data_IF_882260970961
#
_entry.id   IF_882260970961
#
_cell.length_a   1.000
_cell.length_b   1.000
_cell.length_c   1.000
_cell.angle_alpha   90.00
_cell.angle_beta   90.00
_cell.angle_gamma   90.00
#
_symmetry.space_group_name_H-M   'P 1'
#
loop_
_entity.id
_entity.type
_entity.pdbx_description
1 polymer ?
#
# COMPACT_ATOMS: atom_id res chain seq x y z
N UNK A 1 -0.35 -25.72 -22.15
CA UNK A 1 0.70 -26.21 -23.12
C UNK A 1 1.54 -24.97 -22.84
N UNK A 2 2.99 -24.39 -22.60
CA UNK A 2 3.42 -23.47 -22.15
C UNK A 2 4.34 -23.37 -23.85
N UNK A 3 4.54 -21.93 -24.22
CA UNK A 3 4.45 -21.77 -25.33
C UNK A 3 6.05 -20.99 -25.56
N UNK A 4 7.08 -22.05 -25.44
CA UNK A 4 8.44 -21.42 -25.05
C UNK A 4 9.03 -20.15 -25.96
N UNK A 5 8.64 -20.36 -27.38
CA UNK A 5 8.90 -19.15 -27.83
C UNK A 5 8.46 -18.09 -27.81
N UNK A 6 7.08 -17.97 -27.17
CA UNK A 6 6.39 -16.61 -26.77
C UNK A 6 6.95 -15.75 -25.86
N UNK A 7 7.72 -17.62 -24.83
CA UNK A 7 8.53 -16.07 -23.53
C UNK A 7 10.06 -16.15 -23.76
N UNK A 8 10.53 -16.57 -24.45
CA UNK A 8 11.86 -16.01 -25.23
C UNK A 8 11.45 -14.93 -25.90
N UNK A 9 10.78 -14.71 -26.71
CA UNK A 9 10.34 -13.14 -27.42
C UNK A 9 10.12 -12.30 -26.19
N UNK A 10 9.11 -12.79 -25.53
CA UNK A 10 8.85 -11.37 -24.35
C UNK A 10 10.16 -10.87 -23.36
N UNK A 11 11.01 -12.28 -23.13
CA UNK A 11 12.25 -11.33 -22.12
C UNK A 11 13.35 -11.23 -23.85
N UNK A 12 13.18 -11.77 -24.35
CA UNK A 12 14.23 -10.72 -25.17
C UNK A 12 13.33 -9.15 -25.48
N UNK A 13 12.50 -8.89 -25.60
CA UNK A 13 11.67 -7.75 -25.37
C UNK A 13 12.34 -6.78 -24.51
N UNK A 14 12.00 -7.65 -23.25
CA UNK A 14 12.29 -7.04 -22.08
C UNK A 14 13.62 -6.38 -22.10
N UNK A 15 14.75 -7.64 -22.44
CA UNK A 15 15.96 -6.93 -22.43
C UNK A 15 16.43 -5.89 -23.60
N UNK A 16 15.52 -5.54 -24.52
CA UNK A 16 15.96 -4.75 -25.50
C UNK A 16 15.22 -3.40 -25.30
N UNK A 17 14.37 -3.58 -24.53
CA UNK A 17 13.66 -2.61 -24.25
C UNK A 17 12.85 -2.43 -22.79
N UNK A 18 13.30 -2.48 -21.76
CA UNK A 18 13.54 -2.52 -19.95
C UNK A 18 12.68 -1.15 -19.52
N UNK A 19 12.43 -0.07 -20.39
CA UNK A 19 11.06 1.15 -20.60
C UNK A 19 9.74 0.66 -20.03
N UNK A 20 9.51 -0.54 -21.47
CA UNK A 20 8.79 -0.85 -21.49
C UNK A 20 7.63 -1.19 -20.75
N UNK A 21 6.33 -1.12 -20.15
CA UNK A 21 5.24 -2.00 -19.83
C UNK A 21 5.12 -3.52 -20.48
N UNK A 22 5.72 -4.35 -19.56
CA UNK A 22 5.25 -5.79 -19.80
C UNK A 22 4.41 -6.66 -18.43
N UNK A 23 4.10 -7.61 -19.21
CA UNK A 23 2.92 -8.57 -18.59
C UNK A 23 4.37 -9.34 -16.74
N UNK A 24 5.70 -9.03 -17.01
CA UNK A 24 6.26 -9.91 -15.85
C UNK A 24 6.29 -8.37 -15.25
N UNK A 25 6.78 -6.92 -15.36
CA UNK A 25 6.65 -5.71 -14.63
C UNK A 25 5.80 -5.38 -14.17
N UNK A 26 4.90 -5.99 -14.89
CA UNK A 26 3.14 -5.77 -14.14
C UNK A 26 2.83 -6.74 -13.11
N UNK A 27 2.82 -7.80 -13.36
CA UNK A 27 3.06 -9.26 -11.82
C UNK A 27 3.99 -8.86 -10.91
N UNK A 28 5.66 -7.98 -11.06
CA UNK A 28 6.34 -7.45 -10.20
C UNK A 28 5.56 -6.80 -9.63
N UNK A 29 5.31 -5.54 -10.20
CA UNK A 29 3.96 -4.30 -9.20
C UNK A 29 3.00 -4.98 -8.48
N UNK A 30 2.17 -5.47 -9.28
CA UNK A 30 1.30 -6.43 -8.13
C UNK A 30 1.72 -7.32 -7.00
N UNK A 31 2.84 -7.88 -6.93
CA UNK A 31 3.63 -8.75 -6.26
C UNK A 31 4.07 -7.93 -5.34
N UNK A 32 4.75 -6.52 -5.46
CA UNK A 32 5.40 -5.67 -4.50
C UNK A 32 3.92 -5.13 -3.96
N UNK A 33 2.82 -4.80 -4.39
CA UNK A 33 1.75 -4.03 -3.39
C UNK A 33 1.46 -5.30 -2.76
N UNK A 34 1.37 -6.19 -2.82
CA UNK A 34 0.83 -7.18 -2.06
C UNK A 34 1.87 -7.49 -1.04
N UNK A 35 3.14 -7.59 -0.96
CA UNK A 35 3.95 -7.75 -0.11
C UNK A 35 3.73 -6.36 0.70
N UNK A 36 4.20 -5.05 0.15
CA UNK A 36 3.96 -4.16 1.18
C UNK A 36 2.58 -3.79 2.16
N UNK A 37 1.49 -4.12 1.19
CA UNK A 37 0.00 -3.86 2.02
C UNK A 37 0.20 -5.15 3.18
N UNK A 38 0.49 -6.62 2.79
CA UNK A 38 0.63 -7.71 3.56
C UNK A 38 1.46 -7.01 5.15
N UNK A 39 2.97 -6.62 4.63
CA UNK A 39 3.78 -6.50 5.74
C UNK A 39 3.16 -5.21 6.63
N UNK A 40 2.50 -4.31 5.92
CA UNK A 40 2.34 -2.44 6.85
C UNK A 40 0.71 -3.48 7.43
N UNK A 41 0.15 -4.04 6.97
CA UNK A 41 -1.03 -4.78 7.88
C UNK A 41 -0.95 -5.55 8.91
N UNK A 42 0.56 -6.49 8.80
CA UNK A 42 1.04 -7.20 9.91
C UNK A 42 1.54 -6.41 10.92
N UNK A 43 2.51 -5.28 10.49
CA UNK A 43 2.84 -4.26 11.30
C UNK A 43 2.23 -3.75 12.39
N UNK A 44 0.90 -3.14 11.67
CA UNK A 44 -0.53 -2.32 12.31
C UNK A 44 -1.19 -3.62 13.11
N UNK A 45 -0.94 -4.55 13.17
CA UNK A 45 -1.52 -5.83 13.85
C UNK A 45 -0.50 -5.81 15.20
N UNK A 46 0.85 -6.23 15.20
CA UNK A 46 1.33 -7.17 15.43
C UNK A 46 2.47 -5.51 16.52
N UNK A 47 2.74 -4.82 16.34
CA UNK A 47 3.88 -3.36 16.40
C UNK A 47 2.86 -2.43 17.35
N UNK A 48 2.16 -2.46 18.82
CA UNK A 48 1.63 -1.25 19.21
C UNK A 48 2.08 -0.09 19.47
N UNK A 49 3.46 -0.13 19.31
CA UNK A 49 4.43 1.22 19.43
C UNK A 49 3.81 2.03 17.88
N UNK A 50 4.00 1.22 16.75
CA UNK A 50 3.81 1.48 15.22
C UNK A 50 2.32 2.07 15.05
N UNK A 51 1.11 1.07 15.46
CA UNK A 51 0.06 1.47 16.19
C UNK A 51 -0.52 2.55 16.40
N UNK A 52 0.13 2.87 17.43
CA UNK A 52 -0.21 3.87 18.21
C UNK A 52 0.25 5.03 17.46
N UNK A 53 1.54 5.44 16.77
CA UNK A 53 2.42 6.19 15.62
C UNK A 53 0.89 6.55 14.96
N UNK A 54 1.11 5.46 14.12
CA UNK A 54 -0.44 6.04 13.23
C UNK A 54 -1.38 6.91 13.71
N UNK A 55 -2.13 6.27 14.50
CA UNK A 55 -3.03 6.92 15.51
C UNK A 55 -3.05 8.23 15.64
N UNK A 56 -1.88 8.71 16.22
CA UNK A 56 -1.28 10.13 16.30
C UNK A 56 -1.08 10.73 15.42
N UNK A 57 -0.27 10.16 14.16
CA UNK A 57 0.16 10.83 12.85
C UNK A 57 -1.57 11.26 11.89
N UNK A 58 -1.92 10.20 11.94
CA UNK A 58 -3.21 9.82 10.80
C UNK A 58 -4.55 10.70 11.22
N UNK A 59 -4.46 10.41 12.70
CA UNK A 59 -5.62 11.04 13.66
C UNK A 59 -6.95 10.44 13.24
N UNK A 60 -7.95 11.04 12.79
CA UNK A 60 -9.59 10.80 12.39
C UNK A 60 -9.31 10.07 10.70
N UNK A 61 -7.85 9.98 9.95
CA UNK A 61 -7.47 9.40 8.88
C UNK A 61 -6.97 7.53 9.38
N UNK A 62 -7.01 7.36 10.47
CA UNK A 62 -6.67 6.14 10.92
C UNK A 62 -7.76 4.85 10.04
N UNK A 63 -8.55 5.31 10.19
CA UNK A 63 -9.80 4.29 10.96
C UNK A 63 -9.85 4.10 9.02
N UNK A 64 -10.23 4.89 8.12
CA UNK A 64 -10.17 4.57 7.12
C UNK A 64 -8.50 3.85 6.14
N UNK A 65 -7.30 4.73 6.53
CA UNK A 65 -6.52 4.00 6.29
C UNK A 65 -6.12 2.47 6.49
N UNK A 66 -6.56 2.23 7.58
CA UNK A 66 -6.52 0.75 7.97
C UNK A 66 -7.40 0.08 7.48
N UNK A 67 -8.37 0.53 6.91
CA UNK A 67 -9.64 -0.20 6.14
C UNK A 67 -8.89 -0.34 4.88
N UNK A 68 -8.51 0.53 4.32
CA UNK A 68 -8.13 0.50 2.88
C UNK A 68 -6.68 -1.08 3.25
N UNK A 69 -6.15 -0.84 4.16
CA UNK A 69 -4.87 -1.78 3.50
C UNK A 69 -5.49 -2.96 4.35
N UNK A 70 -6.52 -3.20 5.02
CA UNK A 70 -7.24 -4.68 4.93
C UNK A 70 -7.91 -5.34 4.04
N UNK A 71 -8.66 -4.18 3.15
CA UNK A 71 -9.18 -4.04 1.77
C UNK A 71 -8.23 -4.93 1.17
N UNK A 72 -7.13 -4.10 0.83
CA UNK A 72 -6.07 -4.19 -0.35
C UNK A 72 -5.43 -5.99 -0.25
N UNK A 73 -4.89 -5.61 1.13
CA UNK A 73 -4.10 -7.08 1.79
C UNK A 73 -5.19 -8.44 1.16
N UNK A 74 -6.76 -8.31 1.31
CA UNK A 74 -7.44 -9.36 1.41
C UNK A 74 -7.61 -9.86 -0.41
N UNK A 75 -7.87 -8.52 -1.20
CA UNK A 75 -8.36 -8.46 -2.51
C UNK A 75 -6.88 -9.53 -3.40
N UNK A 76 -5.62 -8.53 -2.77
CA UNK A 76 -4.20 -9.09 -3.20
C UNK A 76 -4.00 -10.68 -2.76
N UNK A 77 -4.41 -10.66 -1.65
CA UNK A 77 -3.70 -12.18 -1.64
C UNK A 77 -4.64 -13.21 -2.35
N UNK A 78 -5.82 -13.34 -2.95
CA UNK A 78 -6.68 -14.38 -3.33
C UNK A 78 -6.45 -14.02 -5.14
N UNK A 79 -5.72 -13.23 -5.53
CA UNK A 79 -5.36 -13.09 -7.29
C UNK A 79 -4.44 -13.51 -7.01
N UNK A 80 -4.71 -14.59 -8.52
CA UNK A 80 -3.54 -15.50 -8.92
C UNK A 80 -3.47 -15.05 -10.63
N UNK A 81 -3.71 -13.94 -10.65
CA UNK A 81 -3.45 -13.81 -12.57
C UNK A 81 -3.58 -12.42 -12.16
N UNK A 82 -3.05 -11.94 -13.77
CA UNK A 82 -2.96 -10.08 -13.83
C UNK A 82 -4.01 -9.74 -13.98
N UNK A 83 -5.33 -10.01 -13.99
CA UNK A 83 -6.75 -9.53 -14.04
C UNK A 83 -7.17 -9.73 -12.54
N UNK A 84 -7.04 -8.36 -11.50
CA UNK A 84 -6.82 -8.27 -10.36
C UNK A 84 -8.83 -8.20 -10.20
N UNK A 85 -9.55 -9.17 -9.80
CA UNK A 85 -11.18 -9.50 -9.86
C UNK A 85 -11.03 -9.95 -8.22
N UNK A 86 -12.09 -8.46 -7.77
CA UNK A 86 -13.20 -8.73 -5.99
C UNK A 86 -13.97 -9.64 -6.56
N UNK A 87 -13.78 -10.55 -5.75
CA UNK A 87 -14.08 -12.11 -4.97
C UNK A 87 -15.24 -11.51 -3.62
N UNK A 88 -16.29 -12.08 -3.85
CA UNK A 88 -17.10 -11.81 -2.67
C UNK A 88 -16.70 -11.45 -1.27
N UNK A 89 -15.92 -12.78 -0.93
CA UNK A 89 -15.13 -13.12 0.03
C UNK A 89 -14.27 -11.53 0.82
N UNK A 90 -13.80 -11.14 -0.45
CA UNK A 90 -12.50 -10.19 -0.20
C UNK A 90 -13.45 -9.20 0.42
N UNK A 91 -14.51 -8.55 0.57
CA UNK A 91 -15.01 -7.74 1.21
C UNK A 91 -16.00 -7.58 1.58
N UNK A 92 -17.12 -9.06 1.47
CA UNK A 92 -17.87 -8.92 2.75
C UNK A 92 -18.04 -8.70 4.24
N UNK A 93 -17.12 -9.67 4.49
CA UNK A 93 -16.87 -9.62 6.06
C UNK A 93 -16.65 -8.02 6.65
N UNK A 94 -15.88 -7.62 5.46
CA UNK A 94 -15.19 -5.96 5.84
C UNK A 94 -16.39 -4.88 5.61
N UNK A 95 -17.61 -5.13 4.57
CA UNK A 95 -18.80 -4.37 4.89
C UNK A 95 -19.83 -4.71 5.81
N UNK A 96 -19.69 -5.46 6.47
CA UNK A 96 -20.41 -5.90 7.51
C UNK A 96 -20.08 -5.31 8.79
N UNK A 97 -18.68 -5.49 9.21
CA UNK A 97 -17.99 -4.87 10.01
C UNK A 97 -17.90 -3.53 9.86
N UNK A 98 -17.81 -2.81 8.65
CA UNK A 98 -17.98 -1.41 8.76
C UNK A 98 -19.40 -1.04 8.80
N UNK A 99 -20.88 -1.49 8.36
CA UNK A 99 -22.20 -1.23 8.70
C UNK A 99 -22.18 -1.32 10.42
N UNK A 100 -21.28 -1.84 11.10
CA UNK A 100 -22.03 -2.07 12.58
C UNK A 100 -21.29 -1.28 13.21
N UNK A 101 -19.82 -0.81 12.90
CA UNK A 101 -18.70 0.41 13.66
C UNK A 101 -18.49 1.29 13.21
N UNK A 102 -18.49 1.84 11.50
CA UNK A 102 -17.82 2.96 11.13
C UNK A 102 -19.42 3.48 10.06
N UNK A 103 -18.38 3.68 9.07
CA UNK A 103 -19.90 4.09 7.78
C UNK A 103 -18.83 2.71 6.67
N UNK A 104 -19.96 2.53 5.83
CA UNK A 104 -19.54 1.92 4.65
C UNK A 104 -18.88 2.30 3.40
N UNK A 105 -18.81 3.65 3.40
CA UNK A 105 -17.96 4.66 2.49
C UNK A 105 -17.26 5.57 3.55
N UNK A 106 -15.77 4.66 2.42
CA UNK A 106 -14.04 4.86 3.42
C UNK A 106 -13.85 6.22 2.73
N UNK A 107 -13.67 7.51 3.24
CA UNK A 107 -12.46 8.65 2.75
C UNK A 107 -11.24 8.91 3.16
N UNK A 108 -10.46 7.98 2.82
CA UNK A 108 -9.34 8.86 3.04
C UNK A 108 -8.45 9.38 2.49
N UNK A 109 -8.09 10.72 3.05
CA UNK A 109 -7.42 11.75 2.44
C UNK A 109 -6.29 11.94 3.41
N UNK A 110 -4.69 12.34 2.46
CA UNK A 110 -3.87 12.58 3.71
C UNK A 110 -2.72 13.94 2.80
N UNK A 111 -2.70 14.68 3.24
CA UNK A 111 -1.51 15.79 2.91
C UNK A 111 -0.58 15.36 3.80
N UNK A 112 1.05 15.54 2.92
CA UNK A 112 2.13 15.70 3.85
C UNK A 112 2.48 16.56 4.38
N UNK A 113 1.82 17.55 4.09
CA UNK A 113 2.60 19.25 5.30
C UNK A 113 1.73 18.82 6.13
N UNK A 114 0.22 18.12 6.59
CA UNK A 114 -0.41 18.40 7.38
C UNK A 114 0.17 17.32 8.57
N UNK A 115 0.70 15.98 7.86
CA UNK A 115 1.01 14.83 8.78
C UNK A 115 2.46 15.37 9.25
N UNK A 116 3.51 15.81 8.45
CA UNK A 116 4.87 16.09 8.79
C UNK A 116 5.34 17.72 9.06
N UNK A 117 5.17 18.58 9.83
CA UNK A 117 5.67 19.58 10.27
C UNK A 117 7.36 19.74 9.55
N UNK A 118 8.30 18.84 9.15
CA UNK A 118 9.30 18.72 8.38
C UNK A 118 9.15 18.75 6.99
N UNK A 119 7.98 18.78 6.41
CA UNK A 119 7.72 18.52 4.83
C UNK A 119 8.36 19.34 4.33
N UNK A 120 9.09 19.27 3.36
CA UNK A 120 9.65 20.13 1.90
C UNK A 120 9.06 20.06 0.78
N UNK A 121 8.27 19.28 0.82
CA UNK A 121 7.76 19.27 -0.62
C UNK A 121 6.56 19.98 -0.79
N UNK A 122 5.82 19.79 -2.17
CA UNK A 122 4.43 20.06 -2.25
C UNK A 122 3.57 20.63 -1.39
N UNK A 123 2.37 21.42 -1.13
CA UNK A 123 1.39 21.51 0.62
C UNK A 123 0.45 20.62 -0.03
N UNK A 124 0.08 20.66 -1.44
CA UNK A 124 -0.86 19.56 -2.29
C UNK A 124 -0.74 18.17 -2.34
N UNK A 125 1.07 17.59 -2.35
CA UNK A 125 1.20 16.23 -2.03
C UNK A 125 0.86 15.38 -1.33
N UNK A 126 0.36 14.70 -1.35
CA UNK A 126 -0.54 13.53 -1.04
C UNK A 126 -1.51 12.77 -1.78
N UNK A 127 -2.63 11.50 -1.33
CA UNK A 127 -3.21 10.74 -1.76
C UNK A 127 -4.57 10.77 -1.04
N UNK A 128 -5.44 10.47 -1.90
CA UNK A 128 -7.01 10.78 -2.00
C UNK A 128 -7.76 9.16 -2.20
N UNK A 129 -7.92 8.39 -1.46
CA UNK A 129 -8.77 7.64 -1.68
C UNK A 129 -10.00 7.36 -1.38
N UNK A 130 -11.41 7.05 -2.21
CA UNK A 130 -12.55 6.66 -1.55
C UNK A 130 -13.45 5.59 -1.97
N UNK A 131 -14.02 5.05 -1.63
CA UNK A 131 -14.27 3.40 -1.44
C UNK A 131 -15.51 3.16 -0.76
N UNK A 132 -16.61 2.63 -1.57
CA UNK A 132 -17.92 2.75 -1.54
C UNK A 132 -18.25 1.08 -1.24
N UNK A 133 -18.24 0.68 -0.10
CA UNK A 133 -18.27 -0.87 0.28
C UNK A 133 -19.71 -1.33 -0.14
N UNK A 134 -20.62 -0.22 -0.14
CA UNK A 134 -22.42 -0.83 -0.82
C UNK A 134 -22.17 -1.22 -2.00
N UNK A 135 -21.42 -0.17 -2.98
CA UNK A 135 -21.35 -0.15 -4.06
C UNK A 135 -20.63 -1.32 -5.20
N UNK A 136 -19.63 -2.05 -4.27
CA UNK A 136 -18.96 -2.92 -4.48
C UNK A 136 -19.50 -4.23 -5.13
N UNK A 137 -18.88 -4.75 -6.09
CA UNK A 137 -19.45 -6.07 -6.71
C UNK A 137 -18.90 -6.97 -7.19
N UNK A 138 -18.89 -8.85 -7.07
CA UNK A 138 -18.37 -9.81 -7.46
C UNK A 138 -17.68 -9.27 -8.54
N UNK A 139 -16.69 -9.85 -9.12
CA UNK A 139 -16.15 -9.98 -10.66
C UNK A 139 -15.68 -8.55 -10.94
N UNK A 140 -15.67 -7.01 -10.36
CA UNK A 140 -15.44 -5.97 -10.76
C UNK A 140 -14.31 -5.72 -10.50
N UNK A 141 -13.27 -4.64 -11.26
CA UNK A 141 -12.16 -4.72 -11.17
C UNK A 141 -11.55 -4.22 -9.96
N UNK A 142 -10.45 -4.14 -9.65
CA UNK A 142 -9.90 -3.44 -8.95
C UNK A 142 -9.47 -1.82 -8.85
N UNK A 143 -9.03 -2.35 -10.03
CA UNK A 143 -8.73 -0.74 -10.96
C UNK A 143 -9.98 0.10 -11.08
N UNK A 144 -10.90 -0.42 -11.51
CA UNK A 144 -12.40 0.37 -11.17
C UNK A 144 -12.53 1.31 -9.98
N UNK A 145 -12.08 0.93 -8.71
CA UNK A 145 -12.00 1.35 -7.73
C UNK A 145 -10.96 2.29 -6.88
N UNK A 146 -9.39 1.84 -7.30
CA UNK A 146 -8.28 2.10 -6.54
C UNK A 146 -7.35 2.14 -8.12
N UNK A 147 -7.13 3.63 -8.55
CA UNK A 147 -6.04 3.62 -9.62
C UNK A 147 -4.70 3.43 -9.25
N UNK A 148 -3.83 2.62 -9.95
CA UNK A 148 -2.61 2.30 -10.00
C UNK A 148 -1.72 3.16 -9.62
N UNK A 149 -2.06 4.55 -10.30
CA UNK A 149 -1.23 5.86 -9.35
C UNK A 149 -1.87 5.71 -8.15
N UNK A 150 -2.71 5.32 -7.45
CA UNK A 150 -3.41 5.40 -5.93
C UNK A 150 -2.44 4.32 -5.37
N UNK A 151 -2.46 3.02 -5.73
CA UNK A 151 -1.31 2.25 -5.31
C UNK A 151 -0.26 2.45 -4.99
N UNK A 152 0.26 3.09 -5.72
CA UNK A 152 1.94 4.06 -5.73
C UNK A 152 1.86 4.48 -4.63
N UNK A 153 1.23 5.52 -4.72
CA UNK A 153 1.06 6.46 -3.47
C UNK A 153 0.97 5.86 -2.07
N UNK A 154 -0.26 5.26 -2.27
CA UNK A 154 -0.50 4.36 -1.15
C UNK A 154 1.02 3.73 -0.33
N UNK A 155 1.38 2.87 -1.46
CA UNK A 155 2.79 2.29 -1.07
C UNK A 155 3.89 2.85 -0.81
N UNK A 156 4.29 4.34 -1.29
CA UNK A 156 4.91 5.41 -0.96
C UNK A 156 4.64 6.31 0.32
N UNK A 157 3.35 5.87 0.64
CA UNK A 157 3.03 6.53 2.14
C UNK A 157 3.34 5.62 3.06
N UNK A 158 2.55 4.06 2.89
CA UNK A 158 3.38 2.72 3.82
C UNK A 158 4.57 2.96 4.20
N UNK A 159 5.90 3.28 2.76
CA UNK A 159 7.07 3.03 3.36
C UNK A 159 7.39 3.77 4.25
N UNK A 160 7.37 5.52 3.80
CA UNK A 160 7.53 6.85 4.56
C UNK A 160 7.22 6.87 6.06
N UNK A 161 6.02 6.45 6.23
CA UNK A 161 5.21 5.79 7.48
C UNK A 161 6.39 4.89 8.24
N UNK A 162 6.66 3.44 7.80
CA UNK A 162 7.28 3.20 8.58
C UNK A 162 9.03 3.46 8.65
N UNK A 163 9.47 3.93 7.80
CA UNK A 163 11.15 4.65 7.73
C UNK A 163 10.92 6.15 9.33
N UNK A 164 9.77 6.86 8.83
CA UNK A 164 9.99 7.97 9.79
C UNK A 164 9.74 7.34 11.07
N UNK A 165 8.75 6.47 11.61
CA UNK A 165 9.03 5.70 12.84
C UNK A 165 9.92 4.45 13.38
N UNK A 166 10.65 3.99 12.08
CA UNK A 166 12.11 3.19 12.52
C UNK A 166 12.98 4.05 13.41
N UNK A 167 13.20 5.43 12.30
CA UNK A 167 14.00 6.69 12.35
C UNK A 167 13.91 7.45 14.32
N UNK A 168 12.31 7.52 14.35
CA UNK A 168 12.28 8.06 15.55
C UNK A 168 12.38 6.84 16.79
N UNK A 169 11.63 5.46 16.71
CA UNK A 169 11.81 4.75 17.80
C UNK A 169 13.51 4.34 17.83
N UNK A 170 14.45 4.16 16.84
CA UNK A 170 15.73 3.72 16.91
C UNK A 170 16.70 4.70 16.12
N UNK A 171 16.98 5.89 16.65
CA UNK A 171 17.80 7.40 16.46
C UNK A 171 19.08 6.11 16.42
N UNK A 172 20.00 6.12 14.76
CA UNK A 172 21.26 5.71 14.65
C UNK A 172 22.32 6.74 15.26
N UNK A 173 22.79 5.93 16.97
CA UNK A 173 24.00 6.25 17.89
C UNK A 173 24.89 7.13 16.77
N UNK A 174 25.04 8.42 17.19
CA UNK A 174 26.49 9.14 16.68
C UNK A 174 27.17 8.10 17.02
N UNK A 175 27.88 7.64 16.71
CA UNK A 175 29.83 7.38 16.39
C UNK A 175 30.43 8.83 16.28
N UNK A 176 30.78 9.40 17.26
CA UNK A 176 31.48 9.91 17.66
C UNK A 176 32.88 10.03 17.51
N UNK A 177 33.60 10.73 16.29
CA UNK A 177 34.80 10.56 16.55
C UNK A 177 35.71 10.45 17.14
N UNK A 178 35.62 10.21 18.38
CA UNK A 178 36.82 10.63 19.41
C UNK A 178 37.38 9.08 20.26
N UNK A 179 37.80 8.18 18.97
CA UNK A 179 39.01 7.33 20.23
C UNK A 179 39.57 6.60 18.70
N UNK A 180 40.57 7.98 18.37
CA UNK A 180 41.84 7.11 17.51
C UNK A 180 43.26 8.33 18.39
N UNK A 181 43.49 7.81 19.35
CA UNK A 181 45.06 7.98 19.68
C UNK A 181 44.91 6.91 20.70
N UNK A 182 45.77 6.16 20.29
CA UNK A 182 47.07 4.70 20.60
C UNK A 182 47.81 5.57 19.51
#
# INVERSE_FOLDING_TARGET
MIRGDMIKHILQSIYKHPEKKNIFGYLIEISAFKGVFGTTKELIDSEFAFQRYLKTTLGKQFVAFEQIIKFLRNVLSHSTTSHIQLKTDDFIKQKDYLKKNVDTLIDFKFLYADAFPQWKGSKDYGIHIQLDFKKMKDGQSLFDLISLHQLYLLTELCFNLSEIFRINTFPKKSTSPAQRKK
#
